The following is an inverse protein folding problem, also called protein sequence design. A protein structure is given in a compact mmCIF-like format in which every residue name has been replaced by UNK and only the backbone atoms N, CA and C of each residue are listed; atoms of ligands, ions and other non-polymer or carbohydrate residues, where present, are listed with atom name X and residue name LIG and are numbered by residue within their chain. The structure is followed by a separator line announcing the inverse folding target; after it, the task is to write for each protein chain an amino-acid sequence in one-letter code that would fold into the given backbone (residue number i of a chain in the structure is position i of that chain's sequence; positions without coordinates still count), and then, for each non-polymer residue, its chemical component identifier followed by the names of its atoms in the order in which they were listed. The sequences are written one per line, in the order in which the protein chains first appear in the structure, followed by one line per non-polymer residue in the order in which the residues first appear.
data_IF_251878731403
#
_entry.id   IF_251878731403
#
_cell.length_a   1.000
_cell.length_b   1.000
_cell.length_c   1.000
_cell.angle_alpha   90.00
_cell.angle_beta   90.00
_cell.angle_gamma   90.00
#
_symmetry.space_group_name_H-M   'P 1'
#
loop_
_entity.id
_entity.type
_entity.pdbx_description
1 polymer ?
#
# COMPACT_ATOMS: atom_id res chain seq x y z
N UNK A 1 -10.02 -67.43 51.27
CA UNK A 1 -9.62 -67.05 50.37
C UNK A 1 -9.13 -65.56 50.24
N UNK A 2 -8.81 -65.11 48.95
CA UNK A 2 -8.01 -63.65 49.50
C UNK A 2 -9.05 -62.48 48.79
N UNK A 3 -8.56 -61.56 49.58
CA UNK A 3 -9.12 -59.67 49.09
C UNK A 3 -8.28 -59.35 47.53
N UNK A 4 -9.34 -58.61 46.97
CA UNK A 4 -8.68 -57.73 45.58
C UNK A 4 -9.46 -56.75 45.34
N UNK A 5 -9.57 -55.87 46.04
CA UNK A 5 -10.38 -54.11 45.90
C UNK A 5 -9.77 -53.71 43.62
N UNK A 6 -10.19 -53.41 43.23
CA UNK A 6 -9.95 -52.42 42.55
C UNK A 6 -10.81 -51.20 42.05
N UNK A 7 -10.17 -50.51 42.13
CA UNK A 7 -10.65 -49.06 42.13
C UNK A 7 -10.77 -48.53 40.68
N UNK A 8 -11.92 -48.07 39.72
CA UNK A 8 -11.68 -47.17 38.75
C UNK A 8 -11.60 -45.97 38.70
N UNK A 9 -10.10 -45.65 38.24
CA UNK A 9 -9.94 -44.25 38.60
C UNK A 9 -10.65 -43.43 37.22
N UNK A 10 -11.46 -42.36 37.41
CA UNK A 10 -11.69 -41.35 36.57
C UNK A 10 -10.84 -40.75 36.06
N UNK A 11 -10.45 -40.64 35.20
CA UNK A 11 -9.39 -40.03 34.54
C UNK A 11 -9.81 -38.58 33.81
N UNK A 12 -10.23 -37.70 34.36
CA UNK A 12 -10.64 -36.24 33.99
C UNK A 12 -9.27 -35.45 33.05
N UNK A 13 -9.65 -35.60 32.06
CA UNK A 13 -8.78 -34.66 31.00
C UNK A 13 -8.94 -33.19 30.47
N UNK A 14 -7.64 -32.31 31.59
CA UNK A 14 -7.74 -31.34 31.08
C UNK A 14 -7.66 -30.49 29.96
N UNK A 15 -8.75 -29.97 29.24
CA UNK A 15 -8.61 -29.00 28.31
C UNK A 15 -7.96 -28.12 28.39
N UNK A 16 -6.40 -27.96 27.61
CA UNK A 16 -5.57 -26.88 27.76
C UNK A 16 -6.37 -25.72 26.60
N UNK A 17 -6.66 -24.57 27.02
CA UNK A 17 -7.47 -23.33 26.47
C UNK A 17 -5.50 -23.15 25.43
N UNK A 18 -5.47 -23.95 24.00
CA UNK A 18 -4.57 -22.64 23.11
C UNK A 18 -4.83 -21.22 22.93
N UNK A 19 -4.72 -20.86 23.98
CA UNK A 19 -4.75 -19.09 23.24
C UNK A 19 -3.79 -18.98 22.19
N UNK A 20 -3.59 -19.34 20.92
CA UNK A 20 -3.34 -19.20 19.70
C UNK A 20 -2.59 -17.88 19.92
N UNK A 21 -1.62 -17.19 19.63
CA UNK A 21 -1.79 -15.47 19.00
C UNK A 21 -2.32 -14.93 17.86
N UNK A 22 -3.54 -15.16 17.73
CA UNK A 22 -3.43 -14.61 16.14
C UNK A 22 -3.28 -13.68 15.72
N UNK A 23 -2.39 -14.09 14.42
CA UNK A 23 -1.86 -13.21 13.65
C UNK A 23 -2.73 -11.64 13.81
N UNK A 24 -2.40 -10.38 14.01
CA UNK A 24 -3.38 -9.19 14.10
C UNK A 24 -4.07 -9.28 12.35
N UNK A 25 -5.35 -9.38 12.34
CA UNK A 25 -6.23 -9.37 11.15
C UNK A 25 -6.38 -7.91 10.49
N UNK A 26 -4.93 -8.18 9.29
CA UNK A 26 -4.71 -7.49 8.28
C UNK A 26 -6.07 -7.08 7.72
N UNK A 27 -6.87 -5.74 7.76
CA UNK A 27 -7.13 -4.83 6.83
C UNK A 27 -7.24 -5.72 5.45
N UNK A 28 -7.86 -5.75 5.01
CA UNK A 28 -7.73 -6.28 3.36
C UNK A 28 -7.69 -5.04 2.86
N UNK A 29 -6.55 -4.49 2.13
CA UNK A 29 -6.45 -3.29 1.41
C UNK A 29 -7.62 -3.10 0.27
N UNK A 30 -8.28 -2.12 -0.12
CA UNK A 30 -8.73 -2.00 -1.49
C UNK A 30 -8.03 -2.25 -2.56
N UNK A 31 -8.47 -2.78 -3.82
CA UNK A 31 -7.63 -3.20 -4.60
C UNK A 31 -6.34 -2.60 -5.32
N UNK A 32 -6.64 -0.95 -5.21
CA UNK A 32 -5.21 -0.17 -5.52
C UNK A 32 -4.59 -0.37 -4.09
N UNK A 33 -4.49 -0.64 -2.91
CA UNK A 33 -3.89 -0.43 -1.90
C UNK A 33 -2.48 -1.40 -2.64
N UNK A 34 -1.49 -1.34 -2.27
CA UNK A 34 -0.09 -1.87 -2.49
C UNK A 34 1.48 -0.88 -2.50
N UNK A 35 2.44 -1.32 -3.29
CA UNK A 35 3.33 -0.84 -3.97
C UNK A 35 3.81 -1.03 -5.30
N UNK A 36 3.59 0.06 -6.37
CA UNK A 36 3.84 0.36 -7.33
C UNK A 36 4.87 1.05 -8.20
N UNK A 37 5.52 0.57 -9.27
CA UNK A 37 6.84 0.86 -9.91
C UNK A 37 6.59 0.94 -11.17
N UNK A 38 6.74 1.71 -11.76
CA UNK A 38 7.12 2.63 -13.26
C UNK A 38 8.67 2.64 -13.82
N UNK A 39 9.10 2.81 -14.54
CA UNK A 39 9.73 4.08 -15.83
C UNK A 39 9.35 4.84 -16.16
N UNK A 40 9.78 6.05 -15.93
CA UNK A 40 8.98 7.40 -16.63
C UNK A 40 9.82 7.71 -18.12
N UNK A 41 9.44 8.60 -18.90
CA UNK A 41 9.87 9.30 -19.83
C UNK A 41 11.19 9.84 -20.32
N UNK A 42 12.24 10.23 -18.97
CA UNK A 42 13.52 10.18 -18.81
C UNK A 42 14.42 8.97 -18.47
N UNK A 43 13.49 7.93 -18.25
CA UNK A 43 14.63 6.67 -17.36
C UNK A 43 14.64 6.74 -15.73
N UNK A 44 14.01 7.50 -15.57
CA UNK A 44 14.03 7.58 -13.98
C UNK A 44 12.91 6.21 -13.38
N UNK A 45 13.38 5.86 -12.58
CA UNK A 45 12.58 4.82 -11.77
C UNK A 45 11.28 5.63 -11.05
N UNK A 46 10.23 5.19 -10.52
CA UNK A 46 9.74 5.88 -9.87
C UNK A 46 8.55 4.45 -8.80
N UNK A 47 8.11 5.27 -7.51
CA UNK A 47 7.80 4.29 -6.93
C UNK A 47 5.92 5.10 -6.22
N UNK A 48 5.27 4.23 -6.19
CA UNK A 48 3.80 4.65 -5.68
C UNK A 48 3.40 4.22 -4.83
N UNK A 49 3.60 4.30 -3.65
CA UNK A 49 3.09 3.73 -2.34
C UNK A 49 0.99 4.24 -2.14
N UNK A 50 0.35 3.08 -1.79
CA UNK A 50 -0.88 3.41 -1.93
C UNK A 50 -1.66 2.01 -0.37
N UNK A 51 -1.57 3.28 0.32
CA UNK A 51 -2.28 2.69 1.52
C UNK A 51 -3.50 2.63 2.20
N UNK A 52 -4.67 1.97 2.68
CA UNK A 52 -5.83 2.08 3.19
C UNK A 52 -6.46 0.72 2.45
N UNK A 53 -7.85 0.92 2.31
CA UNK A 53 -9.17 0.55 1.90
C UNK A 53 -10.04 1.02 0.71
N UNK A 54 -10.04 2.21 0.89
CA UNK A 54 -10.75 3.53 -0.42
C UNK A 54 -11.89 3.53 0.14
N UNK A 55 -12.44 3.60 1.13
CA UNK A 55 -14.04 3.75 1.62
C UNK A 55 -13.84 5.12 1.57
N UNK A 56 -13.10 5.74 1.69
CA UNK A 56 -13.20 7.64 1.87
C UNK A 56 -11.49 8.34 0.88
N UNK A 57 -11.00 7.57 1.15
CA UNK A 57 -9.50 8.43 0.96
C UNK A 57 -8.55 7.10 0.68
N UNK A 58 -7.28 6.91 -0.17
CA UNK A 58 -6.12 6.24 -0.09
C UNK A 58 -5.17 7.39 0.46
N UNK A 59 -3.97 7.09 1.41
CA UNK A 59 -2.85 7.75 1.92
C UNK A 59 -1.95 7.24 0.83
N UNK A 60 -1.65 8.14 -0.10
CA UNK A 60 -1.04 8.31 -1.23
C UNK A 60 0.73 9.12 -1.25
N UNK A 61 1.60 8.22 -1.65
CA UNK A 61 3.36 9.03 -1.83
C UNK A 61 3.54 8.35 -2.86
N UNK A 62 4.12 9.04 -4.17
CA UNK A 62 4.93 8.93 -4.70
C UNK A 62 5.93 9.68 -4.48
N UNK A 63 7.21 8.71 -5.33
CA UNK A 63 8.19 9.28 -5.49
C UNK A 63 9.20 9.29 -6.76
N UNK A 64 10.02 9.55 -7.24
CA UNK A 64 10.96 9.94 -8.41
C UNK A 64 12.22 10.19 -8.06
N UNK A 65 12.82 8.77 -8.35
CA UNK A 65 14.47 8.98 -8.42
C UNK A 65 15.72 10.53 -8.89
N UNK A 66 14.84 10.41 -9.75
CA UNK A 66 15.32 11.53 -10.43
C UNK A 66 14.55 12.55 -11.44
N UNK A 67 13.97 13.80 -11.04
CA UNK A 67 13.00 14.33 -11.65
C UNK A 67 13.51 15.60 -12.01
N UNK A 68 14.07 15.42 -13.92
CA UNK A 68 14.72 16.35 -14.21
C UNK A 68 13.84 17.47 -14.18
N UNK A 69 12.65 17.58 -14.67
CA UNK A 69 11.67 18.81 -15.40
C UNK A 69 11.79 19.07 -13.70
N UNK A 70 11.26 19.19 -13.04
CA UNK A 70 10.86 20.10 -11.56
C UNK A 70 12.22 20.31 -10.63
N UNK A 71 13.16 19.29 -10.50
CA UNK A 71 13.67 19.30 -9.37
C UNK A 71 15.20 19.15 -9.80
N UNK A 72 15.51 19.67 -11.28
CA UNK A 72 16.80 19.25 -11.74
C UNK A 72 17.74 18.16 -11.79
N UNK A 73 17.08 17.11 -11.67
CA UNK A 73 17.71 16.02 -11.85
C UNK A 73 17.86 15.31 -10.30
N UNK A 74 17.63 15.89 -9.15
CA UNK A 74 17.57 14.80 -8.04
C UNK A 74 15.90 14.53 -7.91
N UNK A 75 15.94 13.89 -6.37
CA UNK A 75 14.86 12.77 -6.33
C UNK A 75 13.53 14.33 -5.61
N UNK A 76 12.44 13.46 -6.09
CA UNK A 76 11.44 14.16 -5.90
C UNK A 76 10.25 13.09 -5.52
N UNK A 77 9.49 14.04 -4.50
CA UNK A 77 8.41 13.14 -3.38
C UNK A 77 6.92 14.01 -3.88
N UNK A 78 5.75 13.71 -3.91
CA UNK A 78 4.51 13.83 -3.44
C UNK A 78 3.70 12.97 -2.61
N UNK A 79 2.67 13.62 -1.35
CA UNK A 79 2.30 12.73 -0.72
C UNK A 79 0.78 13.70 -0.38
N UNK A 80 0.13 12.87 -0.51
CA UNK A 80 -1.36 13.36 -0.04
C UNK A 80 -2.28 12.35 -0.61
N UNK A 81 -3.77 12.98 -0.10
CA UNK A 81 -5.13 11.72 -0.20
C UNK A 81 -5.47 11.54 -1.25
N UNK A 82 -5.22 10.29 -1.82
CA UNK A 82 -6.13 9.41 -2.73
C UNK A 82 -7.33 9.65 -2.55
N UNK A 83 -8.21 9.84 -4.00
CA UNK A 83 -9.26 9.76 -3.73
C UNK A 83 -10.01 8.75 -5.34
N UNK A 84 -11.18 7.93 -5.06
CA UNK A 84 -11.64 7.31 -6.41
C UNK A 84 -13.10 7.79 -6.97
N UNK A 85 -12.55 7.87 -7.74
CA UNK A 85 -14.09 8.03 -8.67
C UNK A 85 -14.23 6.52 -10.18
N UNK A 86 -14.70 5.65 -10.24
CA UNK A 86 -14.56 4.47 -10.76
C UNK A 86 -13.63 3.72 -10.43
N UNK A 87 -13.06 3.91 -11.58
CA UNK A 87 -11.60 3.15 -11.77
C UNK A 87 -10.35 4.26 -11.65
N UNK A 88 -10.25 5.03 -11.41
CA UNK A 88 -9.31 6.21 -11.26
C UNK A 88 -9.22 6.93 -10.30
N UNK A 89 -8.29 6.85 -9.81
CA UNK A 89 -7.13 7.31 -8.57
C UNK A 89 -7.10 8.52 -8.75
N UNK A 90 -7.52 9.55 -8.07
CA UNK A 90 -6.80 10.64 -8.29
C UNK A 90 -5.60 11.68 -6.85
N UNK A 91 -4.96 11.86 -6.67
CA UNK A 91 -4.13 12.22 -5.90
C UNK A 91 -3.84 13.49 -5.94
N UNK A 92 -3.49 14.34 -4.48
CA UNK A 92 -2.87 15.70 -5.08
C UNK A 92 -2.27 16.49 -3.89
N UNK A 93 -0.94 16.45 -3.85
CA UNK A 93 0.15 17.18 -2.71
C UNK A 93 0.76 18.10 -3.24
N UNK A 94 2.09 18.10 -2.69
CA UNK A 94 2.88 19.12 -2.65
C UNK A 94 4.08 18.44 -3.02
N UNK A 95 4.70 18.53 -4.39
CA UNK A 95 6.41 18.37 -4.51
C UNK A 95 6.97 18.66 -4.16
N UNK A 96 7.87 18.02 -3.54
CA UNK A 96 9.36 18.39 -2.47
C UNK A 96 10.44 17.67 -3.41
N UNK A 97 11.63 18.55 -3.95
CA UNK A 97 12.54 18.22 -4.12
C UNK A 97 13.10 17.60 -3.36
N UNK A 98 14.37 16.67 -2.90
CA UNK A 98 15.23 15.75 -2.40
C UNK A 98 16.70 15.48 -2.65
N UNK A 99 17.24 16.62 -1.88
CA UNK A 99 17.41 17.48 -0.66
C UNK A 99 16.62 18.95 -1.09
N UNK A 100 15.78 19.30 -0.17
CA UNK A 100 15.14 20.97 -0.63
C UNK A 100 13.87 21.30 -0.04
N UNK A 101 13.03 21.21 -0.58
CA UNK A 101 11.56 21.33 -0.22
C UNK A 101 11.10 21.93 -1.47
N UNK A 102 9.69 22.32 -1.15
CA UNK A 102 8.44 22.48 -2.12
C UNK A 102 8.72 23.59 -3.32
N UNK A 103 9.08 22.93 -4.46
CA UNK A 103 9.45 24.31 -5.92
C UNK A 103 8.26 24.75 -6.34
N UNK A 104 6.82 24.60 -5.76
CA UNK A 104 5.96 25.18 -5.88
C UNK A 104 5.05 25.70 -5.25
N UNK A 105 4.38 26.63 -5.38
CA UNK A 105 3.27 27.49 -4.86
C UNK A 105 1.78 26.64 -4.54
N UNK A 106 1.86 26.26 -5.93
CA UNK A 106 0.44 25.92 -5.93
C UNK A 106 0.54 23.97 -5.77
N UNK A 107 -0.26 23.08 -5.43
CA UNK A 107 -0.12 21.48 -5.26
C UNK A 107 -0.57 20.95 -6.43
N UNK A 108 -0.31 20.01 -6.76
CA UNK A 108 0.33 18.71 -8.45
C UNK A 108 -0.98 17.81 -7.80
N UNK A 109 -1.75 17.72 -9.25
CA UNK A 109 -2.80 16.72 -8.74
C UNK A 109 -2.18 15.56 -9.96
N UNK A 110 -2.23 14.18 -9.89
CA UNK A 110 -1.79 13.32 -10.58
C UNK A 110 -3.22 12.50 -10.68
N UNK A 111 -3.68 12.17 -11.55
CA UNK A 111 -4.35 10.94 -11.87
C UNK A 111 -4.17 9.36 -12.21
N UNK A 112 -4.63 8.25 -11.85
CA UNK A 112 -3.79 7.01 -12.45
C UNK A 112 -5.42 6.04 -12.94
N UNK A 113 -5.57 5.68 -13.91
CA UNK A 113 -6.41 4.94 -14.23
C UNK A 113 -5.95 3.69 -13.85
N UNK A 114 -6.77 2.73 -13.34
CA UNK A 114 -6.60 1.19 -13.21
C UNK A 114 -7.28 0.35 -14.16
N UNK A 115 -6.73 -0.73 -14.49
CA UNK A 115 -6.69 -1.75 -15.47
C UNK A 115 -6.65 -2.91 -14.50
N UNK A 116 -7.92 -3.70 -14.14
CA UNK A 116 -7.99 -5.01 -13.74
C UNK A 116 -7.54 -5.98 -14.77
N UNK A 117 -7.87 -6.11 -15.82
CA UNK A 117 -6.90 -6.99 -16.65
C UNK A 117 -5.32 -7.03 -17.01
N UNK A 118 -4.92 -6.51 -16.53
CA UNK A 118 -3.39 -6.36 -16.58
C UNK A 118 -3.33 -5.69 -15.12
N UNK A 119 -3.74 -5.80 -14.28
CA UNK A 119 -3.15 -5.23 -13.16
C UNK A 119 -2.06 -3.97 -12.89
N UNK A 120 -2.42 -3.08 -13.59
CA UNK A 120 -1.87 -2.02 -14.49
C UNK A 120 -2.35 -0.36 -13.45
N UNK A 121 -1.61 0.67 -13.28
CA UNK A 121 -2.27 1.82 -13.09
C UNK A 121 -1.52 2.59 -14.68
N UNK A 122 -2.10 3.05 -15.03
CA UNK A 122 -1.73 4.16 -16.26
C UNK A 122 -1.94 5.74 -15.38
N UNK A 123 -0.94 6.61 -15.74
CA UNK A 123 -0.79 8.02 -14.89
C UNK A 123 -1.26 8.70 -16.41
N UNK A 124 -1.62 10.23 -15.90
CA UNK A 124 -1.65 11.03 -16.71
C UNK A 124 -0.75 11.34 -17.67
N UNK A 125 0.55 11.44 -17.65
CA UNK A 125 1.22 10.92 -18.54
C UNK A 125 1.72 10.06 -20.03
N UNK A 126 0.79 8.99 -19.23
CA UNK A 126 1.08 7.83 -20.10
C UNK A 126 1.62 6.77 -19.75
N UNK A 127 2.54 7.38 -18.53
CA UNK A 127 3.32 6.18 -17.91
C UNK A 127 2.53 4.87 -17.35
N UNK A 128 3.14 3.75 -17.82
CA UNK A 128 2.24 2.60 -17.26
C UNK A 128 3.18 2.06 -15.95
N UNK A 129 2.43 1.79 -14.47
CA UNK A 129 3.08 1.25 -13.09
C UNK A 129 2.48 -0.40 -13.00
N UNK A 130 3.41 -1.12 -12.32
CA UNK A 130 3.50 -2.29 -12.52
C UNK A 130 3.42 -2.42 -10.63
N UNK A 131 2.46 -3.12 -10.16
CA UNK A 131 2.44 -3.90 -9.06
C UNK A 131 4.00 -4.33 -8.72
N UNK A 132 4.47 -4.17 -7.37
CA UNK A 132 5.97 -4.82 -7.06
C UNK A 132 5.89 -6.34 -6.33
#
# INVERSE_FOLDING_TARGET
MKRATLSLALTVILGLCGAGLAAPASAAGGALAGTWTSVDTDGSTQILSIVGSGRHAYSVVYYDESATSACGGNPAQISGPGFVSGNDLVTTGALVCLPGGNVFRSRITLGYAYDAGSDTLTDDFGIVWHRA
#
